data_IF_388673574419
#
_entry.id   IF_388673574419
#
_cell.length_a   1.000
_cell.length_b   1.000
_cell.length_c   1.000
_cell.angle_alpha   90.00
_cell.angle_beta   90.00
_cell.angle_gamma   90.00
#
_symmetry.space_group_name_H-M   'P 1'
#
loop_
_entity.id
_entity.type
_entity.pdbx_description
1 polymer ?
#
# COMPACT_ATOMS: atom_id res chain seq x y z
N UNK A 1 16.44 4.10 3.93
CA UNK A 1 15.96 4.75 2.83
C UNK A 1 16.21 3.23 2.26
N UNK A 2 15.31 3.11 0.58
CA UNK A 2 14.67 1.78 0.16
C UNK A 2 15.93 1.35 -0.35
N UNK A 3 16.07 0.54 0.17
CA UNK A 3 17.47 -1.16 -0.91
C UNK A 3 16.73 -1.06 -2.27
N UNK A 4 17.19 -0.67 -3.42
CA UNK A 4 16.85 -1.03 -4.92
C UNK A 4 17.54 -2.02 -5.15
N UNK A 5 18.45 -2.90 -4.40
CA UNK A 5 18.81 -3.92 -4.90
C UNK A 5 18.53 -5.08 -4.07
N UNK A 6 17.33 -4.89 -3.36
CA UNK A 6 16.30 -5.72 -2.43
C UNK A 6 15.59 -6.52 -3.37
N UNK A 7 15.81 -8.03 -3.43
CA UNK A 7 14.94 -8.89 -4.23
C UNK A 7 13.16 -8.52 -4.31
N UNK A 8 12.20 -8.08 -3.01
CA UNK A 8 11.45 -7.31 -2.72
C UNK A 8 11.33 -5.29 -3.97
N UNK A 9 11.98 -4.99 -3.58
CA UNK A 9 12.03 -4.06 -4.41
C UNK A 9 12.18 -4.09 -6.21
N UNK A 10 13.35 -4.89 -6.80
CA UNK A 10 13.19 -5.82 -8.01
C UNK A 10 11.85 -6.27 -8.42
N UNK A 11 10.97 -6.76 -7.59
CA UNK A 11 9.76 -7.36 -7.63
C UNK A 11 9.15 -6.43 -7.79
N UNK A 12 8.79 -5.72 -6.72
CA UNK A 12 7.77 -4.46 -7.06
C UNK A 12 8.47 -3.60 -8.15
N UNK A 13 9.50 -3.34 -8.76
CA UNK A 13 9.86 -2.38 -9.52
C UNK A 13 9.38 -3.31 -10.98
N UNK A 14 9.30 -4.34 -10.99
CA UNK A 14 8.92 -4.99 -12.28
C UNK A 14 7.59 -5.15 -12.17
N UNK A 15 6.59 -5.16 -11.30
CA UNK A 15 5.38 -5.14 -11.55
C UNK A 15 4.89 -3.76 -11.76
N UNK A 16 5.54 -2.47 -11.49
CA UNK A 16 5.75 -1.24 -11.75
C UNK A 16 5.49 -0.66 -13.06
N UNK A 17 6.36 -1.40 -13.68
CA UNK A 17 6.50 -1.13 -15.14
C UNK A 17 5.71 -1.80 -16.23
N UNK A 18 5.41 -2.99 -15.17
CA UNK A 18 4.92 -4.26 -16.40
C UNK A 18 5.71 -5.26 -16.97
N UNK A 19 6.69 -5.58 -16.25
CA UNK A 19 7.71 -6.41 -17.14
C UNK A 19 7.06 -7.84 -16.63
N UNK A 20 7.44 -8.52 -17.54
CA UNK A 20 6.52 -9.93 -17.43
C UNK A 20 7.73 -10.97 -17.85
N UNK A 21 7.68 -11.77 -18.05
CA UNK A 21 8.95 -13.40 -18.37
C UNK A 21 8.59 -12.71 -20.34
N UNK A 22 7.84 -12.94 -20.89
CA UNK A 22 6.91 -12.33 -21.92
C UNK A 22 7.65 -11.23 -22.65
N UNK A 23 7.70 -10.25 -21.83
CA UNK A 23 8.61 -8.84 -22.46
C UNK A 23 7.04 -7.45 -21.76
N UNK A 24 7.25 -6.63 -21.92
CA UNK A 24 6.58 -5.37 -20.97
C UNK A 24 4.99 -5.49 -21.67
N UNK A 25 4.21 -5.53 -20.52
CA UNK A 25 2.94 -5.19 -20.74
C UNK A 25 2.12 -4.49 -19.96
N UNK A 26 1.39 -3.40 -20.91
CA UNK A 26 1.14 -2.08 -20.32
C UNK A 26 -0.52 -2.40 -19.50
N UNK A 27 -1.40 -3.56 -20.02
CA UNK A 27 -2.30 -3.62 -19.38
C UNK A 27 -1.92 -3.99 -17.55
N UNK A 28 -1.19 -4.97 -17.44
CA UNK A 28 -0.89 -5.75 -16.09
C UNK A 28 -0.48 -4.26 -15.37
N UNK A 29 0.59 -3.77 -15.92
CA UNK A 29 1.16 -2.16 -15.50
C UNK A 29 -0.04 -1.31 -14.58
N UNK A 30 -0.67 -1.35 -15.51
CA UNK A 30 -2.36 -0.49 -15.36
C UNK A 30 -2.97 -1.15 -14.12
N UNK A 31 -3.37 -2.41 -14.32
CA UNK A 31 -4.09 -2.81 -13.60
C UNK A 31 -3.04 -2.63 -11.71
N UNK A 32 -1.55 -3.28 -11.94
CA UNK A 32 -1.24 -3.24 -10.85
C UNK A 32 -1.21 -1.51 -10.07
N UNK A 33 -0.90 -0.61 -10.79
CA UNK A 33 -0.94 1.17 -10.23
C UNK A 33 -2.48 1.39 -10.04
N UNK A 34 -3.58 0.60 -10.35
CA UNK A 34 -4.79 1.19 -10.31
C UNK A 34 -4.76 0.40 -8.81
N UNK A 35 -4.47 -0.99 -8.38
CA UNK A 35 -4.35 -1.69 -7.14
C UNK A 35 -3.92 -0.66 -6.10
N UNK A 36 -2.36 -0.61 -6.23
CA UNK A 36 -1.75 0.20 -5.56
C UNK A 36 -2.29 1.43 -5.16
N UNK A 37 -2.91 2.32 -6.12
CA UNK A 37 -3.58 3.79 -5.79
C UNK A 37 -4.81 3.02 -4.94
N UNK A 38 -5.85 2.31 -5.29
CA UNK A 38 -6.65 1.94 -4.26
C UNK A 38 -6.01 1.95 -2.79
N UNK A 39 -4.86 0.79 -2.69
CA UNK A 39 -4.57 0.55 -1.23
C UNK A 39 -3.92 1.95 -0.41
N UNK A 40 -3.26 2.74 -1.41
CA UNK A 40 -2.65 4.27 -0.73
C UNK A 40 -3.84 5.15 -0.57
N UNK A 41 -4.97 4.83 -1.33
CA UNK A 41 -6.09 5.63 -0.72
C UNK A 41 -6.92 4.86 0.63
N UNK A 42 -6.96 3.53 0.55
CA UNK A 42 -7.21 3.00 1.84
C UNK A 42 -6.81 3.37 2.97
N UNK A 43 -5.06 3.62 2.97
CA UNK A 43 -4.16 3.80 4.10
C UNK A 43 -4.02 5.20 4.22
N UNK A 44 -5.22 6.25 3.38
CA UNK A 44 -4.74 7.60 3.50
C UNK A 44 -3.75 8.46 3.21
N UNK A 45 -2.82 7.56 2.40
CA UNK A 45 -1.60 7.92 1.87
C UNK A 45 -1.94 8.69 0.53
N UNK A 46 -1.06 9.16 0.16
CA UNK A 46 -1.05 10.12 -1.74
C UNK A 46 -0.85 8.76 -2.11
N UNK A 47 -1.11 8.32 -3.45
CA UNK A 47 -0.41 7.90 -4.56
C UNK A 47 1.04 8.24 -5.12
N UNK A 48 1.79 7.65 -4.66
CA UNK A 48 3.26 7.99 -4.93
C UNK A 48 4.01 6.50 -5.14
N UNK A 49 5.09 6.24 -5.66
CA UNK A 49 5.67 5.01 -5.99
C UNK A 49 6.27 4.54 -4.57
N UNK A 50 6.52 5.74 -3.77
CA UNK A 50 7.29 5.17 -2.56
C UNK A 50 6.46 4.53 -1.91
N UNK A 51 5.16 5.19 -1.52
CA UNK A 51 4.39 4.68 -0.51
C UNK A 51 3.73 3.69 -1.57
N UNK A 52 3.29 3.74 -2.61
CA UNK A 52 2.51 1.80 -3.55
C UNK A 52 4.14 1.15 -3.29
N UNK A 53 5.61 1.14 -3.00
CA UNK A 53 6.03 -0.02 -2.04
C UNK A 53 6.31 0.12 -1.08
N UNK A 54 5.79 0.84 0.30
CA UNK A 54 5.54 0.19 1.36
C UNK A 54 4.51 -0.60 1.43
N UNK A 55 3.27 0.20 1.09
CA UNK A 55 2.45 -0.96 1.06
C UNK A 55 2.82 -2.52 0.66
N UNK A 56 3.23 -2.70 -0.53
CA UNK A 56 3.91 -3.68 -1.58
C UNK A 56 4.95 -4.91 -0.60
N UNK A 57 5.58 -3.78 0.47
CA UNK A 57 6.49 -4.60 1.12
C UNK A 57 5.87 -4.87 2.17
N UNK A 58 5.08 -4.57 2.94
CA UNK A 58 3.48 -4.57 4.32
C UNK A 58 4.13 -3.81 5.29
N UNK A 59 5.20 -2.93 5.11
CA UNK A 59 5.99 -1.79 5.54
C UNK A 59 5.19 -0.74 5.82
N UNK A 60 4.06 -0.40 5.27
CA UNK A 60 3.17 1.06 5.48
C UNK A 60 2.41 0.71 6.81
N UNK A 61 1.91 1.75 7.07
CA UNK A 61 1.68 2.42 8.49
C UNK A 61 0.87 1.12 8.92
N UNK A 62 1.38 0.81 10.41
CA UNK A 62 0.32 -0.62 10.98
C UNK A 62 -1.18 0.68 11.22
N UNK A 63 -2.10 -0.50 11.41
CA UNK A 63 -3.28 0.93 11.49
C UNK A 63 -3.24 1.49 12.78
N UNK A 64 -4.03 2.36 13.12
CA UNK A 64 -3.96 3.18 14.66
C UNK A 64 -4.83 1.82 15.58
N UNK A 65 -4.54 1.38 17.02
CA UNK A 65 -5.20 0.69 17.74
C UNK A 65 -6.56 0.45 17.90
N UNK A 66 -6.90 1.98 17.33
CA UNK A 66 -8.35 1.95 17.12
C UNK A 66 -9.18 1.54 16.31
N UNK A 67 -8.33 1.28 15.03
CA UNK A 67 -8.94 0.73 13.78
C UNK A 67 -9.12 -0.71 13.08
N UNK A 68 -9.60 -1.11 13.24
CA UNK A 68 -9.90 -2.98 12.98
C UNK A 68 -10.24 -2.92 11.60
N UNK A 69 -9.64 -3.76 11.04
CA UNK A 69 -10.13 -4.40 9.29
C UNK A 69 -11.41 -5.12 9.96
N UNK A 70 -12.67 -4.73 9.06
CA UNK A 70 -13.47 -6.25 8.70
C UNK A 70 -13.74 -6.39 7.93
N UNK A 71 -13.16 -7.18 6.62
CA UNK A 71 -12.94 -7.65 5.38
C UNK A 71 -12.36 -6.81 4.93
N UNK A 72 -13.32 -5.76 3.80
CA UNK A 72 -12.23 -4.74 3.56
C UNK A 72 -12.71 -3.36 3.78
N UNK A 73 -13.64 -3.24 4.53
CA UNK A 73 -13.77 -1.84 5.21
C UNK A 73 -13.01 -1.91 6.31
N UNK A 74 -12.07 -0.34 6.91
CA UNK A 74 -11.47 0.10 7.63
C UNK A 74 -12.41 0.67 8.45
N UNK A 75 -12.92 -0.15 9.79
CA UNK A 75 -13.75 0.36 10.71
C UNK A 75 -13.04 0.97 11.80
N UNK A 76 -13.15 2.20 12.15
CA UNK A 76 -12.23 3.08 13.07
C UNK A 76 -13.60 3.36 14.10
N UNK A 77 -13.04 2.85 15.82
CA UNK A 77 -14.13 2.90 16.93
C UNK A 77 -12.96 3.55 17.87
N UNK A 78 -12.73 4.91 17.53
CA UNK A 78 -12.08 5.75 18.47
C UNK A 78 -12.36 5.60 20.31
N UNK A 79 -11.79 5.72 21.01
CA UNK A 79 -12.00 6.18 22.50
C UNK A 79 -13.60 7.14 21.99
N UNK A 80 -14.31 7.15 23.28
CA UNK A 80 -15.58 8.13 23.79
C UNK A 80 -15.20 9.36 24.11
N UNK A 81 -15.50 10.39 24.08
CA UNK A 81 -14.37 12.14 24.24
C UNK A 81 -14.54 11.90 26.12
N UNK A 82 -14.58 11.49 26.70
CA UNK A 82 -14.82 11.99 27.85
C UNK A 82 -13.87 10.25 28.21
N UNK A 83 -13.17 9.37 27.61
CA UNK A 83 -12.32 8.32 27.78
C UNK A 83 -10.82 8.74 27.31
N UNK A 84 -11.06 10.01 26.16
CA UNK A 84 -9.58 10.00 25.76
C UNK A 84 -8.54 10.74 26.84
N UNK A 85 -7.51 10.42 27.31
CA UNK A 85 -6.61 10.88 28.16
C UNK A 85 -5.80 11.97 27.00
N UNK A 86 -5.92 13.05 27.40
CA UNK A 86 -5.20 14.24 26.90
C UNK A 86 -3.63 15.00 27.36
#
# INVERSE_FOLDING_TARGET
MIDKKSVNYLQFNNLWEGITPKGKNHSKKDTFRSRMKNSCQQEGLEFSKVNSYYIFSGESKKLDSDTIMKGDVKVSKPPRRHLRKF
#
